data_IF_491098980902
#
_entry.id   IF_491098980902
#
_cell.length_a   1.000
_cell.length_b   1.000
_cell.length_c   1.000
_cell.angle_alpha   90.00
_cell.angle_beta   90.00
_cell.angle_gamma   90.00
#
_symmetry.space_group_name_H-M   'P 1'
#
loop_
_entity.id
_entity.type
_entity.pdbx_description
1 polymer ?
#
# COMPACT_ATOMS: atom_id res chain seq x y z
N UNK A 1 -27.30 28.68 -18.94
CA UNK A 1 -27.30 28.09 -18.03
C UNK A 1 -26.37 26.69 -17.74
N UNK A 2 -25.85 25.87 -18.95
CA UNK A 2 -25.66 24.57 -19.06
C UNK A 2 -23.79 25.08 -18.76
N UNK A 3 -23.42 26.47 -19.50
CA UNK A 3 -22.07 26.43 -19.96
C UNK A 3 -21.33 26.44 -18.35
N UNK A 4 -21.67 26.97 -17.33
CA UNK A 4 -21.57 26.73 -16.07
C UNK A 4 -20.99 25.72 -15.20
N UNK A 5 -21.89 24.64 -15.38
CA UNK A 5 -22.02 23.33 -14.87
C UNK A 5 -21.25 22.41 -15.20
N UNK A 6 -20.82 22.21 -16.71
CA UNK A 6 -19.50 21.26 -17.09
C UNK A 6 -18.22 21.48 -16.31
N UNK A 7 -17.54 23.23 -16.47
CA UNK A 7 -16.10 22.96 -16.12
C UNK A 7 -16.12 22.45 -14.50
N UNK A 8 -17.07 22.83 -13.32
CA UNK A 8 -17.66 22.66 -12.28
C UNK A 8 -17.11 21.13 -11.84
N UNK A 9 -18.38 20.48 -12.13
CA UNK A 9 -18.42 18.99 -12.40
C UNK A 9 -17.27 18.25 -13.34
N UNK A 10 -16.08 18.98 -13.41
CA UNK A 10 -15.08 18.51 -14.78
C UNK A 10 -13.87 18.42 -12.63
N UNK A 11 -14.20 19.75 -12.30
CA UNK A 11 -13.04 19.88 -11.21
C UNK A 11 -13.41 19.26 -10.53
N UNK A 12 -14.52 18.73 -9.77
CA UNK A 12 -15.21 17.52 -8.72
C UNK A 12 -14.92 16.26 -9.00
N UNK A 13 -15.39 15.93 -10.43
CA UNK A 13 -14.24 14.45 -10.78
C UNK A 13 -12.77 14.15 -10.75
N UNK A 14 -11.90 15.11 -11.26
CA UNK A 14 -10.43 15.40 -10.59
C UNK A 14 -10.66 14.97 -9.59
N UNK A 15 -10.84 15.79 -8.49
CA UNK A 15 -10.80 16.13 -7.21
C UNK A 15 -11.20 14.50 -6.37
N UNK A 16 -12.44 14.06 -6.63
CA UNK A 16 -12.39 12.35 -6.45
C UNK A 16 -12.00 11.47 -7.26
N UNK A 17 -11.14 11.76 -7.99
CA UNK A 17 -10.46 10.86 -9.04
C UNK A 17 -8.86 10.70 -8.01
N UNK A 18 -8.45 11.97 -8.11
CA UNK A 18 -6.89 11.85 -7.18
C UNK A 18 -7.22 11.11 -5.70
N UNK A 19 -8.29 11.81 -5.07
CA UNK A 19 -8.72 10.61 -3.93
C UNK A 19 -8.81 9.35 -3.92
N UNK A 20 -9.37 9.06 -4.76
CA UNK A 20 -9.81 7.85 -4.90
C UNK A 20 -8.33 7.34 -5.13
N UNK A 21 -7.41 7.34 -5.89
CA UNK A 21 -5.75 7.12 -6.57
C UNK A 21 -5.55 7.11 -5.34
N UNK A 22 -5.63 8.05 -4.51
CA UNK A 22 -4.43 7.83 -3.15
C UNK A 22 -5.18 6.81 -2.40
N UNK A 23 -6.06 6.59 -2.32
CA UNK A 23 -6.83 5.31 -1.46
C UNK A 23 -5.99 3.97 -2.27
N UNK A 24 -6.02 3.64 -3.07
CA UNK A 24 -5.65 2.68 -3.87
C UNK A 24 -4.53 2.22 -3.90
N UNK A 25 -3.30 3.57 -3.36
CA UNK A 25 -1.99 3.42 -3.25
C UNK A 25 -1.88 2.78 -1.30
N UNK A 26 -2.81 3.65 -1.15
CA UNK A 26 -2.71 2.92 0.63
C UNK A 26 -3.06 1.40 1.03
N UNK A 27 -4.01 1.35 -0.16
CA UNK A 27 -4.88 -0.48 -0.06
C UNK A 27 -3.68 -1.05 -0.42
N UNK A 28 -2.80 -1.06 -1.68
CA UNK A 28 -1.76 -1.80 -1.91
C UNK A 28 -0.26 -1.54 -0.56
N UNK A 29 -0.66 -0.70 -0.39
CA UNK A 29 0.39 -1.05 0.94
C UNK A 29 0.59 -2.11 2.07
N UNK A 30 -1.46 -1.57 2.48
CA UNK A 30 -1.79 -2.50 3.09
C UNK A 30 -1.87 -4.34 2.70
N UNK A 31 -2.06 -4.28 1.46
CA UNK A 31 -2.19 -5.67 0.45
C UNK A 31 -0.40 -6.15 1.15
N UNK A 32 0.57 -5.30 0.63
CA UNK A 32 1.96 -5.56 1.00
C UNK A 32 2.48 -6.07 2.26
N UNK A 33 1.99 -5.05 3.20
CA UNK A 33 2.40 -5.06 4.45
C UNK A 33 1.81 -6.66 5.07
N UNK A 34 0.73 -7.44 4.98
CA UNK A 34 0.00 -8.26 5.04
C UNK A 34 0.48 -9.35 4.28
N UNK A 35 1.47 -9.45 3.02
CA UNK A 35 1.67 -10.35 1.91
C UNK A 35 3.02 -10.64 3.23
N UNK A 36 4.16 -9.68 3.15
CA UNK A 36 4.80 -9.60 4.15
C UNK A 36 4.91 -10.35 5.49
N UNK A 37 3.65 -10.00 5.98
CA UNK A 37 3.76 -10.72 7.68
C UNK A 37 3.29 -12.01 7.17
N UNK A 38 2.14 -12.52 6.05
CA UNK A 38 2.26 -13.67 5.81
C UNK A 38 3.35 -14.90 5.60
N UNK A 39 4.12 -14.07 4.35
CA UNK A 39 5.18 -14.67 3.92
C UNK A 39 6.58 -15.20 5.19
N UNK A 40 6.52 -13.71 6.11
CA UNK A 40 7.50 -13.93 7.54
C UNK A 40 6.73 -14.96 8.31
N UNK A 41 5.44 -14.95 8.27
CA UNK A 41 5.43 -16.25 9.21
C UNK A 41 5.31 -17.68 8.64
N UNK A 42 4.93 -18.02 7.65
CA UNK A 42 5.53 -19.01 6.62
C UNK A 42 6.84 -19.78 6.88
N UNK A 43 7.86 -18.72 6.45
CA UNK A 43 8.88 -18.91 6.70
C UNK A 43 9.91 -18.93 8.11
N UNK A 44 8.94 -18.77 9.42
CA UNK A 44 9.39 -18.78 10.89
C UNK A 44 10.16 -20.17 11.10
N UNK A 45 9.30 -20.78 10.90
CA UNK A 45 9.72 -22.21 11.16
C UNK A 45 10.75 -22.76 10.25
N UNK A 46 11.12 -22.10 9.22
CA UNK A 46 11.45 -22.73 7.73
C UNK A 46 12.76 -21.98 7.72
N UNK A 47 13.09 -20.78 8.50
CA UNK A 47 14.40 -20.07 8.13
C UNK A 47 15.11 -20.52 9.65
N UNK A 48 14.53 -21.16 10.81
CA UNK A 48 15.16 -21.43 12.06
C UNK A 48 15.81 -22.30 12.18
N UNK A 49 15.63 -23.90 11.28
CA UNK A 49 15.56 -25.12 11.62
C UNK A 49 16.37 -25.83 10.37
N UNK A 50 16.80 -24.41 9.07
CA UNK A 50 17.50 -24.85 8.16
C UNK A 50 19.63 -25.09 8.71
N UNK A 51 19.55 -24.59 9.53
CA UNK A 51 20.92 -24.98 9.95
C UNK A 51 21.36 -25.35 11.21
N UNK A 52 20.21 -25.44 11.51
CA UNK A 52 20.16 -26.75 12.89
C UNK A 52 20.15 -28.02 13.14
N UNK A 53 19.40 -28.74 11.93
CA UNK A 53 19.26 -30.10 11.13
C UNK A 53 20.06 -30.64 10.41
N UNK A 54 20.97 -31.60 10.64
CA UNK A 54 21.68 -32.08 9.77
C UNK A 54 20.87 -33.66 8.12
N UNK A 55 19.19 -33.03 9.17
CA UNK A 55 18.54 -33.88 8.16
C UNK A 55 17.59 -33.04 6.85
N UNK A 56 17.98 -33.51 5.45
CA UNK A 56 17.18 -32.83 4.76
C UNK A 56 15.85 -33.31 4.39
N UNK A 57 15.18 -34.08 5.06
CA UNK A 57 13.57 -34.58 4.72
C UNK A 57 12.76 -33.70 5.40
N UNK A 58 13.51 -32.87 6.94
CA UNK A 58 12.67 -31.33 7.46
C UNK A 58 12.60 -30.42 6.46
N UNK A 59 13.64 -30.08 6.11
CA UNK A 59 13.48 -28.77 5.50
C UNK A 59 12.55 -28.58 4.39
N UNK A 60 11.93 -27.44 4.42
CA UNK A 60 10.68 -27.06 3.03
C UNK A 60 12.13 -26.68 1.94
N UNK A 61 11.78 -26.91 1.05
CA UNK A 61 12.64 -26.54 -0.19
C UNK A 61 11.78 -25.67 -0.71
N UNK A 62 10.67 -24.85 0.22
CA UNK A 62 9.37 -24.09 -0.43
C UNK A 62 10.31 -22.71 0.01
N UNK A 63 9.95 -21.50 -0.83
CA UNK A 63 9.92 -20.22 -0.22
C UNK A 63 9.50 -19.35 -0.55
N UNK A 64 9.04 -18.47 -0.07
CA UNK A 64 7.60 -17.18 -0.87
C UNK A 64 8.52 -15.68 -0.83
N UNK A 65 8.59 -15.01 -2.32
CA UNK A 65 9.08 -13.75 -2.22
C UNK A 65 7.91 -12.57 -2.61
N UNK A 66 7.65 -11.83 -1.53
CA UNK A 66 7.22 -10.93 -1.77
C UNK A 66 7.28 -9.66 -1.75
N UNK A 67 7.18 -8.67 -3.23
CA UNK A 67 7.16 -7.49 -4.16
C UNK A 67 6.71 -6.66 -4.23
N UNK A 68 6.98 -5.25 -4.45
CA UNK A 68 6.24 -4.11 -5.32
C UNK A 68 6.52 -3.98 -5.92
N UNK A 69 6.04 -4.21 -7.36
CA UNK A 69 6.08 -3.86 -8.50
C UNK A 69 5.40 -3.19 -9.78
N UNK A 70 5.53 -1.88 -10.20
CA UNK A 70 4.14 -0.83 -10.42
C UNK A 70 3.68 -0.43 -9.99
N UNK A 71 3.41 -0.39 -8.81
CA UNK A 71 2.15 0.02 -7.91
C UNK A 71 1.62 -1.55 -7.39
N UNK A 72 1.91 -2.69 -7.52
CA UNK A 72 1.15 -3.59 -7.37
C UNK A 72 1.82 -4.90 -6.57
N UNK A 73 0.93 -5.32 -5.64
CA UNK A 73 1.97 -6.37 -5.09
C UNK A 73 1.99 -7.68 -5.78
N UNK A 74 3.19 -7.95 -5.90
CA UNK A 74 3.69 -9.30 -6.63
C UNK A 74 4.50 -10.50 -5.80
N UNK A 75 3.70 -11.36 -5.84
CA UNK A 75 3.55 -13.13 -4.75
C UNK A 75 4.71 -13.65 -5.61
N UNK A 76 5.30 -14.66 -5.17
CA UNK A 76 6.23 -15.52 -6.04
C UNK A 76 6.60 -16.48 -5.33
N UNK A 77 6.05 -17.89 -5.74
CA UNK A 77 6.41 -18.81 -5.55
C UNK A 77 7.93 -19.25 -5.65
N UNK A 78 9.06 -20.05 -4.62
CA UNK A 78 10.35 -19.93 -5.52
C UNK A 78 10.77 -21.49 -4.91
N UNK A 79 11.30 -22.51 -5.29
CA UNK A 79 12.43 -23.88 -4.83
C UNK A 79 13.08 -23.81 -4.90
N UNK A 80 14.20 -24.02 -3.41
CA UNK A 80 15.36 -24.07 -3.16
C UNK A 80 16.08 -25.22 -3.07
N UNK A 81 17.31 -25.13 -3.70
CA UNK A 81 18.04 -26.18 -4.14
C UNK A 81 19.34 -25.73 -3.30
N UNK A 82 19.71 -26.67 -2.68
CA UNK A 82 20.83 -26.74 -1.62
C UNK A 82 21.67 -27.32 -2.11
N UNK A 83 23.29 -26.80 -2.09
CA UNK A 83 24.35 -27.26 -2.53
C UNK A 83 25.99 -26.92 -1.68
N UNK A 84 26.64 -27.99 -1.49
CA UNK A 84 27.62 -27.64 -0.27
C UNK A 84 28.63 -26.02 -1.39
N UNK A 85 28.73 -25.37 -0.48
CA UNK A 85 29.95 -24.81 -0.55
C UNK A 85 31.09 -24.82 -0.71
N UNK A 86 32.04 -24.99 -1.75
CA UNK A 86 33.44 -25.43 -2.40
C UNK A 86 34.27 -25.47 -1.10
N UNK A 87 34.07 -24.57 0.09
CA UNK A 87 35.57 -23.93 0.69
C UNK A 87 35.32 -24.32 2.12
N UNK A 88 34.18 -23.77 2.76
CA UNK A 88 34.16 -24.03 3.97
C UNK A 88 32.76 -24.60 4.73
N UNK A 89 32.32 -25.47 4.03
CA UNK A 89 31.38 -26.66 4.73
C UNK A 89 30.13 -26.02 4.22
N UNK A 90 30.02 -24.90 4.70
CA UNK A 90 28.45 -23.81 4.74
C UNK A 90 27.90 -24.40 3.16
N UNK A 91 26.32 -24.92 3.49
CA UNK A 91 25.79 -24.97 2.38
C UNK A 91 24.87 -23.51 2.10
N UNK A 92 24.87 -23.40 0.93
CA UNK A 92 23.94 -22.09 -0.14
C UNK A 92 23.08 -22.60 -0.58
N UNK A 93 22.06 -22.15 -0.53
CA UNK A 93 20.37 -22.03 -1.08
C UNK A 93 20.87 -21.45 -2.27
N UNK A 94 20.35 -21.60 -3.71
CA UNK A 94 19.99 -21.11 -4.82
C UNK A 94 19.11 -21.14 -4.99
N UNK A 95 17.70 -20.31 -5.42
CA UNK A 95 16.17 -20.32 -5.37
C UNK A 95 15.83 -20.26 -6.45
N UNK A 96 14.99 -20.84 -7.28
CA UNK A 96 14.62 -20.32 -8.76
C UNK A 96 13.14 -20.17 -8.30
N UNK A 97 12.65 -19.50 -9.22
CA UNK A 97 10.79 -19.29 -9.68
C UNK A 97 10.05 -19.99 -10.11
N UNK A 98 8.73 -20.72 -9.33
CA UNK A 98 8.26 -21.50 -9.73
C UNK A 98 6.92 -21.04 -10.63
N UNK A 99 7.02 -21.71 -11.62
CA UNK A 99 5.99 -21.15 -12.87
C UNK A 99 4.82 -22.02 -12.26
N UNK A 100 3.80 -20.74 -12.26
CA UNK A 100 2.08 -21.06 -12.33
C UNK A 100 1.65 -22.41 -13.29
N UNK A 101 0.94 -22.58 -12.91
CA UNK A 101 0.45 -23.83 -13.59
C UNK A 101 -0.74 -23.00 -15.23
N UNK A 102 -0.30 -23.51 -16.02
CA UNK A 102 -0.99 -23.06 -17.39
C UNK A 102 -2.50 -23.07 -17.46
N UNK A 103 -3.12 -23.89 -16.41
CA UNK A 103 -4.72 -23.96 -15.88
C UNK A 103 -5.15 -22.83 -15.00
N UNK A 104 -4.23 -22.15 -14.28
CA UNK A 104 -4.63 -20.88 -13.17
C UNK A 104 -3.57 -19.90 -13.29
N UNK A 105 -3.72 -19.19 -14.22
CA UNK A 105 -2.68 -17.78 -14.06
C UNK A 105 -2.28 -17.00 -13.02
N UNK A 106 -3.60 -17.53 -12.43
CA UNK A 106 -3.93 -16.45 -10.62
C UNK A 106 -3.58 -17.56 -9.70
N UNK A 107 -2.95 -19.00 -9.75
CA UNK A 107 -2.67 -19.48 -8.75
C UNK A 107 -1.41 -20.70 -8.82
N UNK A 108 -0.79 -20.99 -7.72
CA UNK A 108 0.47 -21.79 -8.03
C UNK A 108 0.50 -23.06 -7.09
N UNK A 109 -1.07 -23.19 -7.11
CA UNK A 109 -1.60 -24.75 -6.19
C UNK A 109 -1.56 -25.85 -6.71
N UNK A 110 -1.62 -26.03 -8.53
CA UNK A 110 -0.88 -27.11 -9.33
C UNK A 110 0.51 -27.30 -9.22
N UNK A 111 1.31 -26.19 -9.50
CA UNK A 111 2.47 -26.69 -9.29
C UNK A 111 3.15 -26.97 -7.61
N UNK A 112 2.85 -26.22 -6.61
CA UNK A 112 2.91 -26.39 -5.43
C UNK A 112 2.14 -27.74 -4.32
N UNK A 113 1.13 -28.23 -5.54
CA UNK A 113 1.00 -29.58 -5.34
C UNK A 113 1.87 -30.62 -5.55
N UNK A 114 2.33 -30.61 -6.47
CA UNK A 114 3.72 -30.98 -7.06
C UNK A 114 4.99 -31.35 -6.13
N UNK A 115 5.34 -30.13 -5.64
CA UNK A 115 6.69 -29.42 -4.90
C UNK A 115 6.54 -29.75 -3.31
N UNK A 116 5.56 -29.65 -3.01
CA UNK A 116 5.38 -29.99 -1.12
C UNK A 116 5.11 -31.19 -0.83
N UNK A 117 6.02 -31.31 -0.18
CA UNK A 117 6.29 -32.60 0.98
C UNK A 117 5.12 -33.07 1.53
N UNK A 118 4.52 -34.43 2.20
CA UNK A 118 3.42 -34.53 2.43
C UNK A 118 3.15 -33.64 3.93
N UNK A 119 4.02 -33.80 5.15
CA UNK A 119 4.18 -32.78 6.33
C UNK A 119 3.80 -31.53 5.93
N UNK A 120 4.46 -30.69 5.08
CA UNK A 120 4.17 -29.53 4.61
C UNK A 120 2.65 -28.87 3.72
N UNK A 121 1.95 -30.00 3.57
CA UNK A 121 0.86 -30.00 1.90
C UNK A 121 0.09 -28.81 2.46
N UNK A 122 -0.72 -29.52 3.90
CA UNK A 122 -1.58 -28.21 4.01
C UNK A 122 -1.35 -26.58 4.35
N UNK A 123 -0.08 -26.62 5.14
CA UNK A 123 0.31 -25.38 5.16
C UNK A 123 0.50 -24.70 4.17
N UNK A 124 1.53 -25.40 3.14
CA UNK A 124 1.58 -24.50 1.80
C UNK A 124 -0.33 -24.31 0.96
N UNK A 125 -0.32 -25.21 0.73
CA UNK A 125 -2.28 -24.75 0.31
C UNK A 125 -2.88 -24.19 0.79
N UNK A 126 -2.35 -23.70 2.30
CA UNK A 126 -3.53 -22.82 2.99
C UNK A 126 -2.87 -20.94 2.91
N UNK A 127 -0.83 -21.33 2.78
CA UNK A 127 -0.94 -20.21 2.69
C UNK A 127 -0.68 -19.67 1.45
N UNK A 128 -1.18 -20.35 0.15
CA UNK A 128 -1.20 -20.14 -1.19
C UNK A 128 -2.69 -19.65 -1.62
N UNK A 129 -3.78 -19.97 -0.88
CA UNK A 129 -4.83 -19.55 -0.99
C UNK A 129 -5.07 -18.32 -0.82
N UNK A 130 -4.68 -18.10 1.11
CA UNK A 130 -4.88 -16.53 1.50
C UNK A 130 -3.43 -15.42 0.39
N UNK A 131 -2.05 -16.09 -0.15
CA UNK A 131 -1.00 -15.20 -1.08
C UNK A 131 -2.77 -15.20 -2.82
N UNK A 132 -3.35 -16.02 -3.11
CA UNK A 132 -4.07 -15.91 -3.83
C UNK A 132 -4.85 -14.67 -3.79
N UNK A 133 -5.48 -15.29 -2.89
CA UNK A 133 -6.36 -13.55 -2.46
C UNK A 133 -6.34 -12.20 -2.49
N UNK A 134 -4.66 -12.47 -1.79
CA UNK A 134 -4.07 -10.81 -1.73
C UNK A 134 -3.62 -10.99 -3.17
N UNK A 135 -3.23 -11.65 -4.11
CA UNK A 135 -2.86 -10.87 -5.53
C UNK A 135 -4.30 -10.98 -6.59
N UNK A 136 -5.07 -11.32 -6.54
CA UNK A 136 -7.02 -11.05 -6.97
C UNK A 136 -7.19 -9.71 -6.44
N UNK A 137 -7.38 -9.18 -5.47
CA UNK A 137 -7.85 -8.05 -4.75
C UNK A 137 -6.32 -6.77 -5.31
N UNK A 138 -5.30 -6.97 -5.25
CA UNK A 138 -4.18 -6.15 -5.73
C UNK A 138 -4.32 -5.67 -7.26
N UNK A 139 -4.68 -6.97 -7.64
CA UNK A 139 -5.06 -7.00 -9.53
C UNK A 139 -6.17 -5.94 -9.46
N UNK A 140 -7.47 -6.17 -9.02
CA UNK A 140 -8.57 -5.46 -9.04
C UNK A 140 -8.43 -4.58 -8.55
N UNK A 141 -7.27 -3.85 -7.67
CA UNK A 141 -7.21 -2.61 -7.49
C UNK A 141 -6.70 -1.66 -8.23
N UNK A 142 -5.34 -2.33 -8.96
CA UNK A 142 -4.82 -2.16 -10.13
C UNK A 142 -5.54 -1.73 -11.43
N UNK A 143 -6.54 -2.49 -11.80
CA UNK A 143 -7.45 -2.50 -12.89
C UNK A 143 -8.55 -1.11 -12.52
N UNK A 144 -8.98 -1.22 -11.29
CA UNK A 144 -9.25 0.06 -10.92
C UNK A 144 -8.78 1.61 -11.26
N UNK A 145 -7.65 1.30 -10.74
CA UNK A 145 -7.14 2.75 -10.81
C UNK A 145 -6.28 2.51 -12.31
N UNK A 146 -6.38 1.76 -13.01
CA UNK A 146 -6.47 2.33 -14.55
C UNK A 146 -7.63 2.77 -14.94
N UNK A 147 -8.78 2.07 -14.72
CA UNK A 147 -10.11 2.89 -15.25
C UNK A 147 -10.38 4.01 -14.92
N UNK A 148 -9.59 4.73 -13.99
CA UNK A 148 -10.28 6.09 -13.58
C UNK A 148 -8.99 6.67 -14.00
N UNK A 149 -7.89 6.54 -14.24
CA UNK A 149 -6.98 6.82 -15.02
C UNK A 149 -7.50 7.29 -16.45
N UNK A 150 -7.83 6.21 -16.95
CA UNK A 150 -8.34 6.78 -18.04
C UNK A 150 -10.02 7.49 -18.36
N UNK A 151 -10.77 7.47 -17.41
CA UNK A 151 -11.92 8.24 -17.35
C UNK A 151 -11.65 9.42 -17.42
N UNK A 152 -10.83 10.19 -16.38
CA UNK A 152 -9.72 11.43 -16.02
C UNK A 152 -9.70 12.24 -17.41
N UNK A 153 -8.11 10.86 -18.15
CA UNK A 153 -8.33 11.34 -19.38
C UNK A 153 -9.60 11.74 -20.54
N UNK A 154 -9.99 10.66 -20.84
CA UNK A 154 -11.30 10.78 -21.66
C UNK A 154 -12.24 12.60 -21.14
N UNK A 155 -12.41 12.74 -19.87
CA UNK A 155 -13.07 13.84 -19.42
C UNK A 155 -12.36 15.42 -19.74
N UNK A 156 -10.81 15.08 -19.37
CA UNK A 156 -9.97 16.02 -19.81
C UNK A 156 -10.32 16.20 -21.61
N UNK A 157 -10.35 15.08 -22.03
CA UNK A 157 -10.80 15.66 -23.69
C UNK A 157 -11.97 16.10 -24.36
N UNK A 158 -13.19 15.69 -23.22
CA UNK A 158 -14.30 16.41 -23.84
C UNK A 158 -14.38 17.72 -23.25
N UNK A 159 -13.57 18.53 -22.25
CA UNK A 159 -13.75 19.30 -22.02
C UNK A 159 -12.65 20.53 -22.58
N UNK A 160 -13.25 21.21 -23.24
CA UNK A 160 -11.75 21.98 -24.19
C UNK A 160 -11.43 22.82 -23.25
N UNK A 161 -10.10 22.89 -23.83
CA UNK A 161 -9.01 23.95 -22.98
C UNK A 161 -9.38 25.47 -23.43
N UNK A 162 -10.56 25.96 -22.48
CA UNK A 162 -10.51 27.50 -22.24
C UNK A 162 -9.65 27.58 -21.82
N UNK A 163 -8.09 27.84 -22.40
CA UNK A 163 -6.86 28.40 -22.44
C UNK A 163 -6.67 28.76 -20.48
N UNK A 164 -5.37 28.02 -20.42
CA UNK A 164 -4.16 28.80 -19.73
C UNK A 164 -4.38 29.97 -18.42
N UNK A 165 -5.09 29.53 -17.63
CA UNK A 165 -3.44 30.03 -16.59
C UNK A 165 -3.48 28.33 -15.28
N UNK A 166 -1.93 28.46 -15.35
CA UNK A 166 -1.83 27.53 -14.33
C UNK A 166 -1.41 28.25 -12.98
N UNK A 167 -3.09 28.30 -12.58
CA UNK A 167 -2.91 29.13 -10.77
C UNK A 167 -3.56 27.66 -10.42
N UNK A 168 -2.98 27.03 -9.65
CA UNK A 168 -2.63 26.38 -8.62
C UNK A 168 -4.35 26.78 -8.46
N UNK A 169 -4.98 26.10 -8.03
CA UNK A 169 -6.51 26.60 -7.79
C UNK A 169 -6.60 26.36 -5.73
N UNK A 170 -6.77 27.35 -5.32
CA UNK A 170 -6.88 27.69 -3.63
C UNK A 170 -7.32 25.66 -3.09
N UNK A 171 -8.38 25.41 -3.55
CA UNK A 171 -8.53 23.73 -3.09
C UNK A 171 -7.89 23.32 -2.94
N UNK A 172 -6.96 23.18 -4.50
CA UNK A 172 -5.96 21.89 -4.52
C UNK A 172 -4.71 22.20 -3.92
N UNK A 173 -4.29 23.46 -3.21
CA UNK A 173 -3.15 23.86 -1.93
C UNK A 173 -3.72 23.21 -0.97
N UNK A 174 -4.61 23.99 -0.55
CA UNK A 174 -5.60 23.34 1.03
C UNK A 174 -5.46 21.96 1.38
N UNK A 175 -6.04 21.11 -0.48
CA UNK A 175 -5.99 19.52 -0.24
C UNK A 175 -4.29 18.87 -0.39
N UNK A 176 -3.40 19.32 -0.77
CA UNK A 176 -2.19 19.22 -0.50
C UNK A 176 -1.74 19.54 0.93
N UNK A 177 -1.60 20.46 1.54
CA UNK A 177 -1.47 21.12 2.74
C UNK A 177 -2.43 19.84 3.65
N UNK A 178 -3.23 19.22 3.67
CA UNK A 178 -4.21 18.49 4.11
C UNK A 178 -3.61 17.06 4.12
N UNK A 179 -3.25 16.69 3.03
CA UNK A 179 -2.63 15.34 2.67
C UNK A 179 -1.13 15.12 3.59
N UNK A 180 -0.45 16.38 3.09
CA UNK A 180 0.99 16.24 4.18
C UNK A 180 0.72 16.17 5.82
N UNK A 181 -0.31 16.94 6.06
CA UNK A 181 -0.35 16.97 7.42
C UNK A 181 -0.90 15.40 7.92
N UNK A 182 -1.40 14.99 7.37
CA UNK A 182 -1.60 13.10 7.79
C UNK A 182 -0.83 12.30 7.53
N UNK A 183 0.17 12.41 6.65
CA UNK A 183 1.35 11.91 6.12
C UNK A 183 2.49 12.33 7.61
N UNK A 184 2.36 13.60 7.92
CA UNK A 184 3.56 14.00 8.49
C UNK A 184 3.03 13.18 9.89
N UNK A 185 1.49 12.98 10.70
CA UNK A 185 0.93 12.47 11.88
C UNK A 185 1.32 11.26 11.56
N UNK A 186 1.24 10.20 10.22
CA UNK A 186 1.04 8.72 10.09
C UNK A 186 2.91 8.65 10.49
N UNK A 187 3.62 9.52 10.23
CA UNK A 187 5.14 9.34 10.45
C UNK A 187 5.67 9.19 11.53
N UNK A 188 5.21 10.84 12.63
CA UNK A 188 5.09 10.71 13.94
C UNK A 188 4.51 9.80 14.77
N UNK A 189 3.16 9.50 14.58
CA UNK A 189 2.70 8.51 15.40
C UNK A 189 1.88 7.20 14.47
N UNK A 190 3.39 6.33 14.11
CA UNK A 190 2.74 4.92 13.01
C UNK A 190 1.62 4.22 13.91
N UNK A 191 1.88 4.02 15.53
CA UNK A 191 0.94 3.19 16.03
C UNK A 191 -0.45 3.63 16.73
N UNK A 192 -0.60 4.83 16.66
CA UNK A 192 -2.09 5.78 17.21
C UNK A 192 -2.81 4.88 16.56
N UNK A 193 -3.60 4.89 17.97
CA UNK A 193 -4.98 4.35 17.40
C UNK A 193 -5.78 5.13 17.61
N UNK A 194 -6.54 5.30 16.86
CA UNK A 194 -8.09 6.31 16.64
C UNK A 194 -8.37 6.34 18.14
N UNK A 195 -9.04 5.71 18.92
CA UNK A 195 -9.28 5.37 20.43
C UNK A 195 -8.64 6.19 21.19
N UNK A 196 -7.05 5.84 20.88
CA UNK A 196 -6.30 6.72 21.88
C UNK A 196 -6.18 8.21 21.36
N UNK A 197 -6.30 8.53 20.22
CA UNK A 197 -6.81 10.29 19.90
C UNK A 197 -7.85 10.66 20.02
N UNK A 198 -8.42 9.87 20.14
CA UNK A 198 -10.23 10.22 20.48
C UNK A 198 -10.24 10.72 21.95
N UNK A 199 -9.61 10.05 22.86
CA UNK A 199 -9.36 9.87 24.54
C UNK A 199 -8.09 11.58 24.69
N UNK A 200 -7.56 12.38 23.61
CA UNK A 200 -6.72 12.73 24.04
C UNK A 200 -5.35 12.53 24.14
N UNK A 201 -4.63 10.82 24.08
CA UNK A 201 -3.85 10.86 24.48
C UNK A 201 -2.61 11.35 23.21
N UNK A 202 -1.77 11.90 23.52
CA UNK A 202 -0.96 12.36 22.79
C UNK A 202 0.56 11.08 23.05
N UNK A 203 0.55 10.38 22.02
CA UNK A 203 1.28 9.45 21.94
C UNK A 203 3.23 10.07 22.01
N UNK A 204 4.12 9.20 22.23
CA UNK A 204 5.35 9.42 22.32
C UNK A 204 5.89 9.66 20.60
N UNK A 205 6.86 10.44 20.25
CA UNK A 205 7.09 10.36 18.99
C UNK A 205 7.98 9.37 18.67
N UNK A 206 7.59 8.39 17.57
CA UNK A 206 8.40 7.72 17.13
C UNK A 206 9.74 7.57 16.70
N UNK A 207 10.65 6.81 17.48
CA UNK A 207 12.45 7.19 17.27
C UNK A 207 12.52 6.55 15.81
N UNK A 208 11.50 6.14 15.01
CA UNK A 208 11.18 6.03 13.56
C UNK A 208 11.28 7.02 12.40
N UNK A 209 11.15 8.26 13.13
CA UNK A 209 10.62 9.53 12.78
C UNK A 209 11.40 10.17 12.40
N UNK A 210 12.66 9.46 12.77
CA UNK A 210 13.89 10.26 13.05
C UNK A 210 13.86 12.20 13.46
N UNK A 211 13.10 12.14 14.39
CA UNK A 211 13.12 13.10 15.11
C UNK A 211 13.56 13.36 16.54
N UNK A 212 14.63 14.01 16.66
CA UNK A 212 14.90 14.48 18.25
C UNK A 212 14.19 14.02 19.59
N UNK A 213 14.63 13.23 20.25
CA UNK A 213 13.38 12.88 21.04
C UNK A 213 13.19 13.78 22.54
N UNK A 214 14.33 15.11 22.57
CA UNK A 214 13.63 16.28 23.21
C UNK A 214 12.54 17.46 22.41
N UNK A 215 11.77 16.95 21.58
CA UNK A 215 11.09 17.76 21.10
C UNK A 215 10.05 17.13 21.76
N UNK A 216 9.09 17.70 22.24
CA UNK A 216 7.98 17.93 22.63
C UNK A 216 6.23 17.16 22.16
N UNK A 217 6.71 16.04 22.52
CA UNK A 217 4.97 15.11 21.58
C UNK A 217 3.72 16.44 21.70
N UNK A 218 3.63 16.66 22.64
CA UNK A 218 2.39 17.44 23.31
C UNK A 218 2.42 18.58 22.22
N UNK A 219 3.51 19.55 22.29
CA UNK A 219 3.65 21.02 21.32
C UNK A 219 3.33 20.48 19.84
N UNK A 220 4.28 19.62 19.36
CA UNK A 220 3.71 18.82 17.74
C UNK A 220 2.40 18.60 17.67
N UNK A 221 1.87 18.34 18.48
CA UNK A 221 0.30 17.62 18.26
C UNK A 221 -0.66 19.08 18.41
N UNK A 222 -0.46 19.92 19.34
CA UNK A 222 -0.92 20.93 19.04
C UNK A 222 -1.10 21.73 18.25
N UNK A 223 0.16 21.92 16.97
CA UNK A 223 0.49 22.11 16.20
C UNK A 223 -0.03 22.05 15.03
N UNK A 224 -0.07 20.55 15.35
CA UNK A 224 -0.96 19.96 14.18
C UNK A 224 -2.38 19.97 14.02
N UNK A 225 -3.11 19.67 15.38
CA UNK A 225 -4.38 20.48 15.37
C UNK A 225 -4.96 21.73 15.27
N UNK A 226 -4.16 22.75 15.52
CA UNK A 226 -4.42 23.96 14.83
C UNK A 226 -3.78 24.44 13.66
N UNK A 227 -3.41 23.44 13.10
CA UNK A 227 -3.09 23.72 11.67
C UNK A 227 -4.21 23.02 11.03
N UNK A 228 -4.78 21.71 11.02
CA UNK A 228 -5.59 21.30 10.68
C UNK A 228 -6.97 21.72 11.11
N UNK A 229 -7.29 23.03 12.26
CA UNK A 229 -7.98 23.61 12.15
C UNK A 229 -7.66 24.84 10.88
N UNK A 230 -7.28 25.36 11.41
CA UNK A 230 -6.71 26.14 10.02
C UNK A 230 -7.44 26.09 8.37
N UNK A 231 -6.39 24.69 7.85
CA UNK A 231 -7.03 24.11 7.31
C UNK A 231 -8.97 23.86 7.19
N UNK A 232 -9.24 23.40 7.80
CA UNK A 232 -10.78 23.19 7.76
C UNK A 232 -11.23 24.71 7.35
N UNK A 233 -11.27 25.73 8.62
CA UNK A 233 -11.43 27.24 8.27
C UNK A 233 -11.34 27.73 6.97
N UNK A 234 -9.96 27.37 6.31
CA UNK A 234 -9.66 28.15 4.88
C UNK A 234 -10.64 27.28 3.70
N UNK A 235 -10.99 25.89 4.25
CA UNK A 235 -11.77 25.36 3.03
C UNK A 235 -13.28 25.95 3.33
N UNK A 236 -14.20 26.49 4.83
CA UNK A 236 -15.48 26.95 4.50
C UNK A 236 -15.32 28.53 3.68
N UNK A 237 -14.14 28.70 4.43
CA UNK A 237 -13.85 30.21 3.48
C UNK A 237 -14.31 30.38 2.01
N UNK A 238 -13.32 29.26 1.65
CA UNK A 238 -13.31 29.17 -0.30
C UNK A 238 -15.16 28.56 -0.46
N UNK A 239 -15.38 27.99 0.55
CA UNK A 239 -16.73 27.40 -0.01
C UNK A 239 -18.21 28.42 -0.09
N UNK A 240 -17.60 29.08 0.87
CA UNK A 240 -18.69 30.73 1.42
C UNK A 240 -18.50 31.80 0.05
N UNK A 241 -16.89 31.51 -0.55
CA UNK A 241 -16.75 32.63 -1.58
C UNK A 241 -17.61 32.11 -2.83
N UNK A 242 -17.08 30.61 -3.09
CA UNK A 242 -18.06 30.23 -4.58
C UNK A 242 -19.73 30.48 -4.13
N UNK A 243 -20.09 30.03 -2.83
CA UNK A 243 -21.74 30.32 -2.81
C UNK A 243 -22.09 32.26 -2.64
N UNK A 244 -21.06 32.55 -2.59
CA UNK A 244 -21.62 34.16 -2.84
C UNK A 244 -22.00 34.97 -4.36
N UNK A 245 -20.34 33.97 -4.95
CA UNK A 245 -20.23 34.25 -6.32
C UNK A 245 -21.43 34.12 -6.96
N UNK A 246 -22.61 33.46 -6.76
CA UNK A 246 -23.12 32.70 -7.75
C UNK A 246 -24.30 33.30 -8.00
N UNK A 247 -24.49 35.00 -7.49
CA UNK A 247 -25.56 35.64 -7.76
C UNK A 247 -25.36 37.12 -8.69
#
# INVERSE_FOLDING_TARGET
MEDVLFPELSREFATLSHRQSVQYGLFQEQLHEQALSLAREFMRHRNAESFASRNREEWSDLSVQVRRLRGSVTIHWRIRSWYKAHEDGTRRANSKHIHKSSKSAEDYRGALARLAKAWEYEEVMEAERRFARIRAISSALLAAEKTMEKMAKEMDSVVPSMTAVTTESPYSIVERIGNLSSLLRAKLWPNARPEDVEAGFVPSISESSGIPTSVNPIEVDAALIAMDSNIHHLSDLLFQIDTKGSK
#
